data_IF_355110484375
#
_entry.id   IF_355110484375
#
_cell.length_a   1.000
_cell.length_b   1.000
_cell.length_c   1.000
_cell.angle_alpha   90.00
_cell.angle_beta   90.00
_cell.angle_gamma   90.00
#
_symmetry.space_group_name_H-M   'P 1'
#
loop_
_entity.id
_entity.type
_entity.pdbx_description
1 polymer ?
#
# COMPACT_ATOMS: atom_id res chain seq x y z
N UNK A 1 -20.30 -36.75 -13.87
CA UNK A 1 -19.30 -35.86 -13.35
C UNK A 1 -19.07 -35.60 -11.95
N UNK A 2 -18.65 -36.92 -11.47
CA UNK A 2 -18.42 -36.75 -9.95
C UNK A 2 -18.11 -35.76 -9.15
N UNK A 3 -19.11 -35.52 -8.30
CA UNK A 3 -18.95 -34.55 -7.35
C UNK A 3 -17.82 -33.39 -6.91
N UNK A 4 -16.76 -33.86 -6.76
CA UNK A 4 -15.32 -33.96 -6.62
C UNK A 4 -14.43 -32.59 -7.59
N UNK A 5 -15.06 -33.32 -8.89
CA UNK A 5 -14.52 -32.28 -9.55
C UNK A 5 -15.14 -30.87 -10.32
N UNK A 6 -16.64 -31.09 -9.45
CA UNK A 6 -17.22 -29.48 -10.18
C UNK A 6 -17.05 -28.87 -8.62
N UNK A 7 -16.75 -29.29 -7.42
CA UNK A 7 -15.81 -28.64 -6.69
C UNK A 7 -14.36 -28.36 -6.71
N UNK A 8 -13.93 -28.87 -7.44
CA UNK A 8 -12.29 -28.59 -7.83
C UNK A 8 -12.68 -27.01 -8.82
N UNK A 9 -13.47 -27.84 -10.20
CA UNK A 9 -13.75 -26.54 -10.98
C UNK A 9 -14.32 -25.25 -10.48
N UNK A 10 -14.91 -25.37 -9.16
CA UNK A 10 -15.69 -23.97 -8.51
C UNK A 10 -14.59 -23.41 -7.64
N UNK A 11 -13.98 -24.08 -6.89
CA UNK A 11 -12.33 -23.18 -6.28
C UNK A 11 -11.57 -23.13 -7.27
N UNK A 12 -11.44 -23.63 -8.78
CA UNK A 12 -10.32 -22.77 -9.38
C UNK A 12 -10.92 -21.90 -10.47
N UNK A 13 -12.06 -21.36 -10.14
CA UNK A 13 -12.82 -19.99 -10.90
C UNK A 13 -12.63 -19.04 -9.62
N UNK A 14 -12.75 -19.63 -8.53
CA UNK A 14 -12.36 -18.39 -6.52
C UNK A 14 -11.19 -18.19 -6.57
N UNK A 15 -10.02 -18.43 -7.66
CA UNK A 15 -8.70 -18.25 -7.41
C UNK A 15 -8.85 -16.51 -7.85
N UNK A 16 -8.24 -15.93 -7.45
CA UNK A 16 -8.45 -14.20 -7.61
C UNK A 16 -7.22 -14.01 -8.75
N UNK A 17 -7.39 -13.74 -9.89
CA UNK A 17 -6.54 -13.71 -10.98
C UNK A 17 -5.86 -12.95 -10.80
N UNK A 18 -4.55 -13.06 -10.94
CA UNK A 18 -3.88 -11.29 -10.59
C UNK A 18 -4.03 -10.92 -11.98
N UNK A 19 -4.36 -9.91 -11.36
CA UNK A 19 -4.57 -8.27 -12.26
C UNK A 19 -3.12 -7.82 -12.81
N UNK A 20 -2.51 -8.00 -14.00
CA UNK A 20 -1.01 -7.11 -13.60
C UNK A 20 -1.21 -5.57 -12.97
N UNK A 21 -0.51 -5.27 -12.38
CA UNK A 21 0.45 -4.39 -11.93
C UNK A 21 0.52 -3.18 -13.33
N UNK A 22 0.39 -2.06 -13.03
CA UNK A 22 0.56 -0.78 -13.60
C UNK A 22 2.03 -0.78 -13.90
N UNK A 23 2.03 -0.74 -15.01
CA UNK A 23 3.50 -0.45 -15.87
C UNK A 23 3.99 0.35 -15.38
N UNK A 24 4.88 1.12 -14.46
CA UNK A 24 6.15 1.86 -14.23
C UNK A 24 6.35 2.52 -15.69
N UNK A 25 6.33 3.87 -15.56
CA UNK A 25 6.82 4.81 -16.79
C UNK A 25 8.18 4.91 -17.14
N UNK A 26 8.14 5.29 -18.71
CA UNK A 26 10.10 5.31 -18.71
C UNK A 26 10.38 7.02 -17.41
N UNK A 27 11.16 6.79 -17.37
CA UNK A 27 12.22 7.74 -16.49
C UNK A 27 13.29 9.00 -17.45
N UNK A 28 12.12 9.91 -17.78
CA UNK A 28 12.85 10.81 -19.28
C UNK A 28 13.71 12.38 -18.44
N UNK A 29 13.08 12.20 -17.08
CA UNK A 29 13.74 13.46 -15.94
C UNK A 29 13.67 13.73 -14.85
N UNK A 30 13.61 14.27 -14.18
CA UNK A 30 13.46 14.67 -12.96
C UNK A 30 11.86 15.16 -13.09
N UNK A 31 11.41 15.68 -13.62
CA UNK A 31 9.64 15.79 -13.71
C UNK A 31 9.35 15.04 -15.25
N UNK A 32 8.47 13.94 -14.64
CA UNK A 32 7.70 13.45 -15.86
C UNK A 32 6.33 13.49 -16.01
N UNK A 33 5.75 13.92 -16.80
CA UNK A 33 4.42 14.85 -16.57
C UNK A 33 3.57 13.85 -17.64
N UNK A 34 3.25 12.28 -17.67
CA UNK A 34 2.56 11.95 -18.21
C UNK A 34 0.99 12.08 -18.06
N UNK A 35 0.20 12.63 -17.19
CA UNK A 35 -1.06 13.55 -17.41
C UNK A 35 -1.03 14.42 -18.27
N UNK A 36 -0.41 15.66 -18.46
CA UNK A 36 -0.37 16.74 -19.03
C UNK A 36 -0.74 17.45 -17.97
N UNK A 37 -0.45 17.83 -16.79
CA UNK A 37 -0.98 18.15 -15.66
C UNK A 37 -0.36 19.97 -15.50
N UNK A 38 0.99 19.50 -16.35
CA UNK A 38 1.75 20.74 -16.20
C UNK A 38 1.76 21.54 -17.12
N UNK A 39 2.42 22.92 -17.58
CA UNK A 39 2.75 23.48 -18.51
C UNK A 39 4.10 23.28 -18.87
N UNK A 40 4.67 23.14 -19.91
CA UNK A 40 5.58 22.94 -20.76
C UNK A 40 6.68 23.43 -19.71
N UNK A 41 6.58 25.29 -19.35
CA UNK A 41 7.43 26.34 -18.69
C UNK A 41 7.41 25.71 -17.11
N UNK A 42 6.77 25.21 -16.47
CA UNK A 42 6.70 24.93 -15.34
C UNK A 42 7.77 23.71 -15.29
N UNK A 43 7.50 22.66 -15.69
CA UNK A 43 8.66 21.70 -16.29
C UNK A 43 9.31 22.25 -16.56
N UNK A 44 10.21 23.04 -17.55
CA UNK A 44 11.73 23.33 -17.50
C UNK A 44 12.10 24.06 -16.33
N UNK A 45 11.41 24.90 -15.64
CA UNK A 45 11.68 25.30 -14.37
C UNK A 45 11.90 24.51 -13.31
N UNK A 46 11.31 23.31 -13.05
CA UNK A 46 11.25 22.45 -11.69
C UNK A 46 12.78 21.58 -12.62
N UNK A 47 12.30 20.98 -13.37
CA UNK A 47 13.59 20.31 -14.12
C UNK A 47 15.01 21.11 -13.28
N UNK A 48 15.02 22.30 -14.53
CA UNK A 48 16.43 23.30 -13.78
C UNK A 48 16.70 23.29 -12.36
N UNK A 49 15.48 23.78 -11.37
CA UNK A 49 15.47 23.42 -9.88
C UNK A 49 16.00 22.63 -9.22
N UNK A 50 15.00 21.28 -9.71
CA UNK A 50 15.78 20.09 -9.03
C UNK A 50 17.27 19.58 -9.19
N UNK A 51 17.89 19.87 -11.10
CA UNK A 51 18.72 19.96 -10.70
C UNK A 51 19.83 20.46 -10.46
N UNK A 52 19.86 21.68 -9.77
CA UNK A 52 20.34 22.46 -9.54
C UNK A 52 20.68 22.13 -7.67
N UNK A 53 19.87 21.51 -7.31
CA UNK A 53 19.16 21.21 -5.68
C UNK A 53 20.00 20.03 -5.82
N UNK A 54 20.00 19.16 -6.40
CA UNK A 54 20.66 17.49 -6.79
C UNK A 54 21.90 17.54 -6.76
N UNK A 55 23.02 18.98 -7.20
CA UNK A 55 24.03 19.14 -7.25
C UNK A 55 24.70 19.75 -6.02
N UNK A 56 24.14 20.65 -5.27
CA UNK A 56 24.20 21.48 -4.13
C UNK A 56 23.87 19.79 -3.32
N UNK A 57 22.71 19.02 -3.01
CA UNK A 57 22.76 18.40 -1.65
C UNK A 57 23.08 17.61 -1.87
N UNK A 58 23.18 16.39 -3.33
CA UNK A 58 23.08 14.95 -3.45
C UNK A 58 21.80 14.42 -3.46
N UNK A 59 20.40 14.96 -2.95
CA UNK A 59 19.78 14.62 -3.21
C UNK A 59 18.71 14.69 -3.95
N UNK A 60 18.09 13.42 -4.18
CA UNK A 60 17.50 13.38 -6.24
C UNK A 60 15.70 13.07 -5.69
N UNK A 61 15.51 14.18 -6.30
CA UNK A 61 13.48 14.36 -6.06
C UNK A 61 13.49 14.42 -7.33
N UNK A 62 12.01 13.69 -8.07
CA UNK A 62 11.55 13.33 -9.04
C UNK A 62 10.45 13.75 -8.95
N UNK A 63 8.97 13.83 -9.88
CA UNK A 63 7.82 14.54 -10.05
C UNK A 63 7.45 13.45 -11.13
N UNK A 64 6.33 12.69 -10.85
CA UNK A 64 5.48 11.76 -11.45
C UNK A 64 4.06 12.16 -12.09
N UNK A 65 3.78 12.67 -13.13
CA UNK A 65 2.05 12.63 -13.16
C UNK A 65 1.66 11.73 -13.92
N UNK A 66 0.51 11.10 -13.53
CA UNK A 66 -0.30 9.32 -13.98
C UNK A 66 -1.34 9.87 -14.42
N UNK A 67 -2.37 9.52 -16.01
CA UNK A 67 -3.45 9.67 -16.16
C UNK A 67 -4.49 9.16 -14.85
N UNK A 68 -3.94 7.72 -14.64
CA UNK A 68 -4.71 6.91 -13.67
C UNK A 68 -3.50 6.07 -13.18
N UNK A 69 -4.31 5.87 -12.10
CA UNK A 69 -3.74 4.18 -11.45
C UNK A 69 -4.06 3.28 -11.90
N UNK A 70 -5.05 3.22 -12.42
CA UNK A 70 -6.11 1.72 -13.05
C UNK A 70 -6.72 0.65 -12.19
N UNK A 71 -7.06 1.73 -11.15
CA UNK A 71 -7.21 0.57 -9.80
C UNK A 71 -6.10 0.07 -9.51
N UNK A 72 -4.97 0.44 -9.17
CA UNK A 72 -3.66 0.41 -8.23
C UNK A 72 -3.57 0.93 -6.87
N UNK A 73 -3.16 0.70 -6.07
CA UNK A 73 -2.92 1.48 -4.75
C UNK A 73 -1.85 2.63 -5.04
N UNK A 74 -2.04 3.70 -4.79
CA UNK A 74 -1.40 5.14 -5.11
C UNK A 74 0.19 4.26 -4.10
N UNK A 75 0.15 4.11 -3.13
CA UNK A 75 1.39 3.99 -2.11
C UNK A 75 2.30 2.87 -2.89
N UNK A 76 1.17 1.35 -3.24
CA UNK A 76 2.23 0.20 -3.85
C UNK A 76 3.12 1.14 -4.87
N UNK A 77 2.21 1.52 -5.92
CA UNK A 77 2.67 2.13 -7.30
C UNK A 77 3.83 2.93 -6.97
N UNK A 78 3.85 3.83 -5.88
CA UNK A 78 4.56 4.79 -6.00
C UNK A 78 6.23 4.42 -5.39
N UNK A 79 5.99 2.97 -4.27
CA UNK A 79 7.41 2.67 -3.93
C UNK A 79 7.85 1.80 -5.45
N UNK A 80 7.01 0.85 -5.77
CA UNK A 80 7.51 0.16 -7.15
C UNK A 80 7.92 1.17 -8.40
N UNK A 81 7.30 2.40 -8.84
CA UNK A 81 7.85 3.56 -9.49
C UNK A 81 9.80 3.74 -8.95
N UNK A 82 9.71 4.07 -7.67
CA UNK A 82 11.18 4.85 -6.92
C UNK A 82 11.76 3.72 -7.01
N UNK A 83 11.89 2.33 -6.82
CA UNK A 83 12.75 1.45 -6.74
C UNK A 83 13.08 1.02 -8.17
N UNK A 84 11.90 1.51 -9.43
CA UNK A 84 12.64 0.86 -10.60
C UNK A 84 13.12 2.02 -11.17
N UNK A 85 12.77 3.31 -10.92
CA UNK A 85 13.41 4.12 -11.33
C UNK A 85 14.82 4.01 -10.55
N UNK A 86 15.14 3.67 -9.59
CA UNK A 86 16.08 3.33 -8.77
C UNK A 86 16.79 5.13 -8.00
N UNK A 87 15.87 5.54 -7.41
CA UNK A 87 15.55 6.98 -7.09
C UNK A 87 16.73 7.25 -6.08
N UNK A 88 17.50 8.33 -5.56
CA UNK A 88 18.36 8.44 -4.65
C UNK A 88 19.80 7.70 -4.81
N UNK A 89 20.58 7.85 -4.23
CA UNK A 89 22.07 7.27 -4.41
C UNK A 89 22.56 6.28 -3.22
N UNK A 90 22.74 4.91 -3.84
CA UNK A 90 23.27 4.08 -3.20
C UNK A 90 24.09 3.91 -1.68
N UNK A 91 23.08 3.70 -0.10
CA UNK A 91 23.90 3.75 0.63
C UNK A 91 23.41 5.34 1.07
N UNK A 92 23.24 5.97 0.28
CA UNK A 92 22.91 7.21 1.03
C UNK A 92 21.37 7.31 1.44
N UNK A 93 20.27 6.04 0.61
CA UNK A 93 18.79 6.36 0.12
C UNK A 93 18.17 7.64 0.19
N UNK A 94 18.51 8.76 -0.82
CA UNK A 94 17.95 9.96 -0.44
C UNK A 94 17.43 10.54 -1.77
N UNK A 95 16.33 9.92 -2.13
CA UNK A 95 15.41 10.09 -3.15
C UNK A 95 14.03 10.02 -2.91
N UNK A 96 13.48 10.97 -3.63
CA UNK A 96 11.98 11.88 -2.62
C UNK A 96 11.00 11.36 -4.43
N UNK A 97 10.24 10.94 -4.29
CA UNK A 97 9.24 11.27 -5.44
C UNK A 97 7.92 11.37 -5.34
N UNK A 98 7.38 12.62 -5.78
CA UNK A 98 6.28 13.28 -5.70
C UNK A 98 5.73 12.85 -7.13
N UNK A 99 4.25 12.07 -6.66
CA UNK A 99 3.08 11.66 -7.72
C UNK A 99 1.89 12.31 -7.59
N UNK A 100 1.52 12.46 -8.42
CA UNK A 100 -0.08 12.63 -8.70
C UNK A 100 -0.78 11.44 -9.31
N UNK A 101 -1.61 11.60 -9.41
CA UNK A 101 -2.50 10.32 -9.85
C UNK A 101 -3.90 11.03 -10.25
N UNK A 102 -4.02 11.93 -11.68
CA UNK A 102 -5.12 12.70 -12.32
C UNK A 102 -6.87 12.04 -12.09
N UNK A 103 -6.78 11.11 -12.32
CA UNK A 103 -8.08 10.33 -12.50
C UNK A 103 -8.60 10.47 -11.41
N UNK A 104 -8.15 9.67 -10.35
CA UNK A 104 -8.08 9.41 -8.57
C UNK A 104 -7.80 10.27 -7.96
N UNK A 105 -7.60 11.68 -8.22
CA UNK A 105 -7.31 12.87 -7.56
C UNK A 105 -6.58 12.62 -6.02
N UNK A 106 -5.61 12.42 -6.59
CA UNK A 106 -4.83 11.24 -5.15
C UNK A 106 -3.40 12.02 -5.62
N UNK A 107 -2.37 12.68 -4.73
CA UNK A 107 -0.87 12.88 -4.27
C UNK A 107 -0.02 12.60 -3.30
N UNK A 108 0.60 11.85 -3.84
CA UNK A 108 1.75 11.09 -2.72
C UNK A 108 3.48 11.50 -2.62
N UNK A 109 4.04 12.08 -1.46
CA UNK A 109 5.51 12.13 -1.14
C UNK A 109 5.84 10.94 -0.76
N UNK A 110 6.85 9.82 -1.73
CA UNK A 110 7.39 8.77 -1.53
C UNK A 110 8.90 9.19 -0.93
N UNK A 111 9.41 8.77 0.22
CA UNK A 111 10.89 9.24 0.72
C UNK A 111 11.55 8.42 1.15
N UNK A 112 12.65 8.31 0.76
CA UNK A 112 14.18 7.33 1.15
C UNK A 112 14.62 7.34 2.17
N UNK A 113 14.70 6.29 2.66
CA UNK A 113 15.04 6.24 4.06
C UNK A 113 16.14 7.13 4.61
N UNK A 114 16.80 7.58 4.08
CA UNK A 114 17.58 8.79 4.85
C UNK A 114 17.49 9.65 4.69
N UNK A 115 16.71 10.58 4.04
CA UNK A 115 15.63 11.66 4.46
C UNK A 115 14.57 11.62 5.45
N UNK A 116 13.97 10.53 6.11
CA UNK A 116 13.10 10.21 6.89
C UNK A 116 13.75 11.26 8.27
N UNK A 117 14.71 11.18 8.67
CA UNK A 117 14.78 12.20 9.56
C UNK A 117 14.72 14.16 9.76
N UNK A 118 14.88 14.45 8.46
CA UNK A 118 14.24 16.25 8.19
C UNK A 118 13.06 15.97 7.41
N UNK A 119 12.62 15.19 6.45
CA UNK A 119 11.50 15.09 5.67
C UNK A 119 10.57 13.20 6.28
N UNK A 120 10.27 13.19 7.38
CA UNK A 120 9.08 12.42 7.97
C UNK A 120 7.36 12.18 7.39
N UNK A 121 7.21 11.21 7.39
CA UNK A 121 6.07 11.23 7.05
C UNK A 121 4.74 12.46 8.06
N UNK A 122 5.02 12.63 8.91
CA UNK A 122 4.08 13.98 9.31
C UNK A 122 4.48 15.23 8.75
N UNK A 123 5.80 15.49 8.26
CA UNK A 123 6.50 16.68 7.56
C UNK A 123 5.27 16.37 6.14
N UNK A 124 5.72 15.12 5.49
CA UNK A 124 5.19 14.72 3.80
C UNK A 124 3.67 15.25 4.49
N UNK A 125 2.97 14.77 4.79
CA UNK A 125 1.71 15.01 5.14
C UNK A 125 1.23 17.15 4.91
N UNK A 126 2.00 17.32 5.94
CA UNK A 126 1.84 18.90 5.97
C UNK A 126 2.40 19.62 4.88
N UNK A 127 2.89 19.21 3.85
CA UNK A 127 3.77 19.31 2.74
C UNK A 127 2.13 19.09 1.93
N UNK A 128 1.72 17.88 1.78
CA UNK A 128 0.49 17.86 1.02
C UNK A 128 -0.92 18.49 1.28
N UNK A 129 -1.42 18.70 2.47
CA UNK A 129 -2.77 18.86 3.12
C UNK A 129 -2.23 20.08 3.02
N UNK A 130 -1.53 21.27 3.78
CA UNK A 130 -0.95 22.49 4.14
C UNK A 130 -0.55 23.66 2.78
N UNK A 131 -0.08 23.07 1.99
CA UNK A 131 1.05 23.63 1.19
C UNK A 131 0.31 23.37 -0.30
N UNK A 132 0.20 21.85 -0.64
CA UNK A 132 -0.19 21.58 -2.18
C UNK A 132 -1.96 21.74 -2.75
N UNK A 133 -2.67 21.01 -1.61
CA UNK A 133 -3.96 20.62 -1.80
C UNK A 133 -5.10 21.87 -1.82
N UNK A 134 -4.45 22.80 -1.41
CA UNK A 134 -5.39 23.99 -1.88
C UNK A 134 -5.29 24.47 -3.19
N UNK A 135 -4.21 24.59 -4.12
CA UNK A 135 -3.92 24.69 -5.13
C UNK A 135 -4.62 23.17 -6.16
N UNK A 136 -4.12 21.85 -5.60
CA UNK A 136 -4.30 21.18 -6.79
C UNK A 136 -5.89 20.87 -6.55
N UNK A 137 -7.00 21.50 -5.11
CA UNK A 137 -8.38 21.76 -5.25
C UNK A 137 -8.91 23.17 -6.16
N UNK A 138 -8.08 23.30 -7.01
CA UNK A 138 -8.68 24.65 -8.00
C UNK A 138 -7.81 24.55 -8.61
N UNK A 139 -7.60 22.85 -9.35
CA UNK A 139 -6.93 22.76 -10.12
C UNK A 139 -6.01 23.48 -11.17
N UNK A 140 -5.11 24.14 -10.09
CA UNK A 140 -3.67 25.10 -10.26
C UNK A 140 -2.56 24.46 -10.21
N UNK A 141 -2.58 22.91 -10.97
CA UNK A 141 -1.29 21.60 -10.89
C UNK A 141 0.00 22.59 -10.85
N UNK A 142 0.55 23.60 -11.61
CA UNK A 142 1.77 24.41 -11.79
C UNK A 142 1.95 24.88 -10.36
N UNK A 143 0.79 25.54 -9.72
CA UNK A 143 1.58 26.39 -8.22
C UNK A 143 1.67 25.46 -7.67
N UNK A 144 1.03 24.81 -7.25
CA UNK A 144 0.35 23.07 -6.26
C UNK A 144 1.82 22.17 -6.23
N UNK A 145 1.63 22.14 -7.36
CA UNK A 145 3.52 21.14 -7.97
C UNK A 145 4.76 22.04 -7.68
N UNK A 146 4.67 23.39 -7.74
CA UNK A 146 6.11 24.20 -7.82
C UNK A 146 6.17 24.71 -6.16
N UNK A 147 4.89 24.91 -5.51
CA UNK A 147 4.75 25.44 -3.99
C UNK A 147 5.33 23.99 -3.24
N UNK A 148 5.16 22.57 -3.67
CA UNK A 148 4.84 21.55 -2.83
C UNK A 148 6.23 21.38 -3.18
N UNK A 149 7.31 21.54 -4.31
CA UNK A 149 8.83 21.15 -4.37
C UNK A 149 9.62 22.13 -3.82
N UNK A 150 9.17 23.19 -3.62
CA UNK A 150 9.67 24.15 -2.56
C UNK A 150 9.65 23.99 -1.09
N UNK A 151 8.72 22.92 -0.56
CA UNK A 151 8.28 22.82 0.48
C UNK A 151 9.21 21.49 0.98
N UNK A 152 9.03 20.42 0.12
CA UNK A 152 10.13 19.50 0.43
C UNK A 152 11.63 19.72 0.34
N UNK A 153 11.81 20.78 -0.68
CA UNK A 153 13.50 21.35 -0.62
C UNK A 153 13.55 21.89 0.78
N UNK A 154 12.96 22.64 1.22
CA UNK A 154 13.36 23.47 2.59
C UNK A 154 12.87 22.70 3.55
N UNK A 155 11.77 21.29 3.58
CA UNK A 155 12.04 20.22 4.36
C UNK A 155 13.40 19.49 4.86
N UNK A 156 13.95 19.21 3.38
CA UNK A 156 14.95 18.37 3.21
C UNK A 156 16.47 18.67 3.93
N UNK A 157 16.22 20.41 3.97
CA UNK A 157 17.48 21.57 4.77
C UNK A 157 17.25 21.60 6.16
N UNK A 158 15.97 21.09 6.65
CA UNK A 158 15.64 21.42 8.01
C UNK A 158 14.89 22.57 8.16
N UNK A 159 14.72 23.58 6.88
CA UNK A 159 14.46 24.88 7.27
C UNK A 159 12.56 24.69 7.26
N UNK A 160 12.00 23.84 7.18
CA UNK A 160 10.06 23.89 6.94
C UNK A 160 9.92 23.87 8.30
N UNK A 161 8.93 24.55 7.92
CA UNK A 161 7.89 25.13 9.41
C UNK A 161 6.38 25.10 9.18
N UNK A 162 5.92 23.66 9.31
CA UNK A 162 4.63 23.58 9.25
C UNK A 162 3.97 24.96 10.47
N UNK A 163 2.91 25.37 9.16
CA UNK A 163 1.33 26.40 10.19
C UNK A 163 1.01 25.67 11.14
N UNK A 164 1.26 26.14 12.60
CA UNK A 164 0.31 26.07 13.86
C UNK A 164 -1.04 26.00 13.72
N UNK A 165 -1.26 24.22 12.87
CA UNK A 165 -2.97 24.49 12.87
C UNK A 165 -3.44 22.81 13.22
N UNK A 166 -3.71 22.41 14.16
CA UNK A 166 -4.32 21.11 14.62
C UNK A 166 -3.85 19.85 14.74
N UNK A 167 -2.62 20.24 15.51
CA UNK A 167 -1.81 18.81 16.12
C UNK A 167 -3.40 17.58 16.49
N UNK A 168 -4.73 18.14 16.16
CA UNK A 168 -5.60 17.34 17.23
C UNK A 168 -6.57 17.03 16.40
N UNK A 169 -5.94 16.32 14.73
CA UNK A 169 -7.77 15.49 14.43
C UNK A 169 -6.57 14.31 13.47
N UNK A 170 -5.54 13.93 13.64
CA UNK A 170 -5.39 11.98 13.32
C UNK A 170 -6.67 11.25 14.01
N UNK A 171 -7.63 11.11 12.98
CA UNK A 171 -8.54 9.70 13.29
C UNK A 171 -7.26 8.47 13.03
N UNK A 172 -6.90 8.02 13.84
CA UNK A 172 -6.35 6.55 13.98
C UNK A 172 -7.19 5.77 12.66
N UNK A 173 -7.11 5.93 11.49
CA UNK A 173 -7.45 4.86 10.42
C UNK A 173 -7.32 3.50 10.92
N UNK A 174 -7.49 3.16 12.20
CA UNK A 174 -8.15 1.76 12.57
C UNK A 174 -7.88 0.45 11.43
N UNK A 175 -6.81 -0.04 11.15
CA UNK A 175 -7.15 -1.40 10.50
C UNK A 175 -7.84 -1.87 10.80
N UNK A 176 -9.50 -2.03 10.23
CA UNK A 176 -10.19 -2.72 10.21
C UNK A 176 -10.31 -4.01 9.67
N UNK A 177 -9.65 -4.88 9.59
CA UNK A 177 -9.63 -6.29 9.28
C UNK A 177 -10.66 -6.10 8.47
N UNK A 178 -10.81 -5.93 7.11
CA UNK A 178 -11.56 -6.32 6.31
C UNK A 178 -12.51 -7.65 6.28
N UNK A 179 -13.75 -6.89 6.87
CA UNK A 179 -14.72 -8.16 7.46
C UNK A 179 -14.79 -8.98 6.47
N UNK A 180 -14.55 -9.61 5.33
CA UNK A 180 -14.39 -11.35 4.63
C UNK A 180 -13.35 -11.46 5.60
N UNK A 181 -11.90 -11.34 5.82
CA UNK A 181 -10.80 -11.40 6.13
C UNK A 181 -11.51 -12.17 7.76
N UNK A 182 -12.24 -11.56 8.42
CA UNK A 182 -12.50 -11.48 10.07
C UNK A 182 -13.50 -13.08 9.73
N UNK A 183 -14.19 -12.61 9.04
CA UNK A 183 -15.65 -13.73 8.28
C UNK A 183 -14.95 -14.83 8.48
N UNK A 184 -13.57 -15.05 7.31
CA UNK A 184 -12.69 -16.40 7.17
C UNK A 184 -12.18 -16.74 8.33
N UNK A 185 -11.63 -16.04 9.37
CA UNK A 185 -11.24 -16.96 10.55
C UNK A 185 -11.93 -17.34 11.49
N UNK A 186 -13.41 -17.06 11.32
CA UNK A 186 -14.36 -17.48 12.53
C UNK A 186 -14.53 -18.44 11.90
N UNK A 187 -14.60 -18.45 10.32
CA UNK A 187 -15.07 -20.22 9.96
C UNK A 187 -13.95 -21.38 9.62
N UNK A 188 -12.78 -20.84 9.69
CA UNK A 188 -11.85 -21.80 9.61
C UNK A 188 -11.50 -21.90 11.35
N UNK A 189 -11.98 -21.18 12.31
CA UNK A 189 -11.54 -21.63 13.69
C UNK A 189 -13.12 -22.91 14.22
N UNK A 190 -14.20 -22.53 13.79
CA UNK A 190 -15.29 -22.90 13.69
C UNK A 190 -15.14 -24.35 13.30
N UNK A 191 -15.02 -24.50 11.83
CA UNK A 191 -14.85 -25.80 11.23
C UNK A 191 -13.11 -26.45 11.74
N UNK A 192 -12.49 -26.12 12.49
CA UNK A 192 -11.29 -27.01 13.23
C UNK A 192 -12.03 -27.08 14.34
N UNK A 193 -12.92 -26.29 15.60
CA UNK A 193 -13.55 -27.01 16.81
C UNK A 193 -14.17 -27.87 16.20
N UNK A 194 -15.37 -27.66 15.07
CA UNK A 194 -16.40 -29.08 14.57
C UNK A 194 -15.55 -30.06 14.97
N UNK A 195 -14.01 -30.58 13.98
CA UNK A 195 -13.44 -31.82 14.28
C UNK A 195 -13.25 -32.73 15.70
N UNK A 196 -13.82 -31.54 16.80
CA UNK A 196 -13.23 -32.07 17.93
C UNK A 196 -14.70 -31.79 19.15
N UNK A 197 -15.82 -31.47 18.60
CA UNK A 197 -17.19 -31.68 18.82
C UNK A 197 -18.27 -30.52 18.24
N UNK A 198 -19.21 -31.13 17.48
CA UNK A 198 -20.14 -30.41 17.30
C UNK A 198 -21.08 -29.11 18.08
N UNK A 199 -20.84 -29.17 19.16
CA UNK A 199 -21.55 -28.08 20.16
C UNK A 199 -20.65 -27.15 20.29
N UNK A 200 -19.03 -27.09 19.95
CA UNK A 200 -18.05 -26.21 19.73
C UNK A 200 -18.54 -25.17 19.16
N UNK A 201 -18.56 -25.79 17.19
CA UNK A 201 -18.93 -25.18 16.30
C UNK A 201 -19.79 -24.17 16.36
N UNK A 202 -20.94 -24.76 17.12
CA UNK A 202 -22.05 -23.96 16.87
C UNK A 202 -21.83 -22.44 18.30
N UNK A 203 -21.21 -23.03 19.04
CA UNK A 203 -20.64 -22.23 19.68
C UNK A 203 -19.83 -20.78 19.59
N UNK A 204 -18.92 -21.38 18.87
CA UNK A 204 -18.03 -20.73 18.03
C UNK A 204 -18.67 -20.00 16.92
N UNK A 205 -19.87 -20.24 16.24
CA UNK A 205 -20.92 -19.87 15.01
C UNK A 205 -21.42 -18.27 15.90
N UNK A 206 -21.77 -19.16 17.12
CA UNK A 206 -22.96 -18.15 17.58
C UNK A 206 -22.21 -16.74 18.35
N UNK A 207 -21.36 -16.97 18.59
CA UNK A 207 -20.05 -15.25 19.49
C UNK A 207 -19.30 -15.04 17.93
N UNK A 208 -18.84 -15.43 17.51
CA UNK A 208 -18.37 -14.91 16.46
C UNK A 208 -18.73 -14.30 15.27
N UNK A 209 -20.25 -14.77 14.60
CA UNK A 209 -20.86 -13.54 13.44
C UNK A 209 -21.39 -12.26 14.52
N UNK A 210 -21.66 -12.40 16.00
CA UNK A 210 -22.37 -11.23 15.99
C UNK A 210 -20.59 -10.21 16.42
N UNK A 211 -20.15 -10.90 16.80
CA UNK A 211 -18.39 -10.00 17.03
C UNK A 211 -17.90 -10.07 16.25
N UNK A 212 -17.63 -10.20 14.73
CA UNK A 212 -17.50 -9.64 13.63
C UNK A 212 -18.60 -8.76 12.62
N UNK A 213 -19.30 -8.94 12.93
CA UNK A 213 -20.51 -7.62 12.69
C UNK A 213 -20.13 -6.43 13.65
N UNK A 214 -20.35 -6.79 15.01
CA UNK A 214 -20.21 -5.34 15.66
C UNK A 214 -18.70 -4.77 15.65
N UNK A 215 -17.62 -5.69 15.02
CA UNK A 215 -16.32 -4.71 14.77
C UNK A 215 -16.07 -4.08 13.17
N UNK A 216 -17.02 -4.30 12.54
CA UNK A 216 -17.29 -4.22 11.08
C UNK A 216 -18.08 -3.20 10.73
N UNK A 217 -19.22 -2.92 11.74
CA UNK A 217 -20.52 -2.14 11.56
C UNK A 217 -20.34 -1.71 13.27
N UNK A 218 -20.05 -0.66 13.55
CA UNK A 218 -19.80 0.11 15.00
C UNK A 218 -21.34 0.62 15.06
N UNK A 219 -22.27 -0.01 15.67
CA UNK A 219 -23.39 1.19 16.05
C UNK A 219 -24.36 0.32 15.99
N UNK A 220 -24.46 -0.94 15.78
CA UNK A 220 -25.41 -2.68 15.49
C UNK A 220 -26.16 -2.59 17.14
N UNK A 221 -27.49 -2.39 16.66
CA UNK A 221 -28.27 -2.92 18.48
C UNK A 221 -28.14 -4.48 18.65
N UNK A 222 -28.28 -4.24 20.12
CA UNK A 222 -28.08 -5.18 21.07
C UNK A 222 -29.27 -6.80 20.64
N UNK A 223 -30.24 -6.38 19.89
CA UNK A 223 -31.66 -7.14 19.30
C UNK A 223 -30.71 -7.81 18.25
N UNK A 224 -30.23 -6.98 17.27
CA UNK A 224 -29.41 -7.58 16.18
C UNK A 224 -28.24 -8.24 16.30
N UNK A 225 -27.30 -8.21 17.26
CA UNK A 225 -26.56 -9.22 17.67
C UNK A 225 -26.87 -10.25 17.99
N UNK A 226 -28.14 -10.24 18.96
CA UNK A 226 -28.90 -11.44 19.11
C UNK A 226 -29.33 -12.65 18.10
N UNK A 227 -30.00 -11.71 17.51
CA UNK A 227 -30.36 -12.71 15.98
C UNK A 227 -29.07 -12.84 15.47
N UNK A 228 -28.35 -12.36 15.25
CA UNK A 228 -26.71 -12.70 14.52
C UNK A 228 -26.46 -13.73 15.10
N UNK A 229 -26.29 -14.01 16.95
CA UNK A 229 -25.61 -15.23 17.61
C UNK A 229 -26.55 -16.48 17.32
N UNK A 230 -28.03 -16.20 16.93
CA UNK A 230 -28.84 -17.31 16.68
C UNK A 230 -28.12 -17.92 15.44
N UNK A 231 -28.58 -17.41 14.34
CA UNK A 231 -28.38 -17.35 12.83
C UNK A 231 -26.63 -17.87 12.94
N UNK A 232 -25.13 -17.51 13.47
CA UNK A 232 -24.40 -18.03 13.46
C UNK A 232 -23.71 -19.54 14.68
N UNK A 233 -24.99 -19.53 15.37
CA UNK A 233 -24.91 -21.23 16.16
C UNK A 233 -25.36 -22.23 15.08
N UNK A 234 -27.10 -21.79 14.22
CA UNK A 234 -27.57 -22.73 12.94
C UNK A 234 -26.36 -22.82 11.90
N UNK A 235 -25.45 -21.96 11.71
CA UNK A 235 -24.63 -21.47 11.00
C UNK A 235 -23.66 -22.77 11.09
N UNK A 236 -22.63 -22.39 12.46
CA UNK A 236 -21.88 -23.16 12.84
C UNK A 236 -22.09 -24.62 13.01
N UNK A 237 -23.63 -25.07 13.45
CA UNK A 237 -23.83 -26.19 13.06
C UNK A 237 -23.72 -27.05 12.20
N UNK A 238 -24.48 -26.45 11.33
CA UNK A 238 -24.67 -26.89 10.13
C UNK A 238 -23.50 -26.98 8.89
N UNK A 239 -22.11 -25.87 9.22
CA UNK A 239 -20.93 -26.28 9.05
C UNK A 239 -19.97 -27.39 9.63
N UNK A 240 -20.39 -28.13 10.65
CA UNK A 240 -19.75 -28.96 11.35
C UNK A 240 -20.49 -30.02 10.57
N UNK A 241 -21.75 -30.42 10.29
CA UNK A 241 -22.35 -31.16 9.56
C UNK A 241 -21.78 -31.66 8.07
N UNK A 242 -21.38 -30.72 7.39
CA UNK A 242 -20.70 -30.42 5.91
C UNK A 242 -19.36 -31.03 6.02
N UNK A 243 -18.45 -30.54 6.80
CA UNK A 243 -17.26 -30.55 7.61
C UNK A 243 -16.84 -32.16 7.99
N UNK A 244 -17.94 -32.54 8.44
CA UNK A 244 -17.59 -34.12 9.99
C UNK A 244 -16.76 -34.64 9.07
N UNK A 245 -16.57 -35.18 7.70
CA UNK A 245 -16.37 -36.20 6.75
C UNK A 245 -14.63 -35.90 6.77
N UNK A 246 -14.00 -34.52 7.01
CA UNK A 246 -13.13 -34.01 6.66
C UNK A 246 -11.95 -33.92 7.64
N UNK A 247 -12.09 -34.62 8.07
CA UNK A 247 -11.22 -34.96 9.50
C UNK A 247 -11.25 -36.39 10.23
N UNK A 248 -12.45 -37.57 10.02
CA UNK A 248 -11.98 -38.45 10.18
C UNK A 248 -11.37 -39.63 9.90
N UNK A 249 -10.34 -39.97 10.36
CA UNK A 249 -9.97 -41.12 9.99
C UNK A 249 -8.33 -41.69 10.49
N UNK A 250 -8.07 -42.22 11.25
CA UNK A 250 -6.75 -42.07 12.04
C UNK A 250 -5.61 -43.02 11.33
N UNK A 251 -4.12 -43.01 12.00
CA UNK A 251 -3.09 -43.77 11.90
C UNK A 251 -1.77 -43.25 12.17
N UNK A 252 -0.72 -43.93 13.41
CA UNK A 252 0.44 -42.77 13.85
C UNK A 252 1.29 -43.38 12.45
N UNK A 253 2.48 -42.15 13.04
CA UNK A 253 3.88 -42.60 12.35
C UNK A 253 4.41 -41.73 12.67
N UNK A 254 5.83 -41.57 13.33
CA UNK A 254 6.67 -40.84 13.51
C UNK A 254 7.39 -40.64 12.08
N UNK A 255 8.05 -39.61 12.26
CA UNK A 255 9.23 -40.07 11.75
C UNK A 255 10.49 -38.42 11.14
N UNK A 256 11.72 -38.40 12.64
CA UNK A 256 12.91 -37.65 11.27
C UNK A 256 13.13 -36.72 10.40
N UNK A 257 13.17 -34.90 11.23
CA UNK A 257 14.48 -34.99 10.23
C UNK A 257 14.95 -34.59 8.84
N UNK A 258 15.95 -33.51 9.21
CA UNK A 258 16.52 -32.88 8.23
C UNK A 258 15.74 -31.23 7.86
N UNK A 259 16.58 -30.48 8.34
CA UNK A 259 17.72 -30.02 7.83
C UNK A 259 18.07 -29.26 6.45
N UNK A 260 19.11 -28.43 6.04
CA UNK A 260 18.79 -28.03 4.38
C UNK A 260 18.17 -26.60 4.61
N UNK A 261 18.49 -25.17 4.20
CA UNK A 261 19.96 -24.81 3.81
C UNK A 261 20.02 -23.39 3.06
N UNK A 262 20.56 -22.74 3.34
CA UNK A 262 21.51 -21.95 2.60
C UNK A 262 21.22 -21.75 1.23
N UNK A 263 20.90 -20.32 0.17
CA UNK A 263 20.98 -19.54 -0.81
C UNK A 263 20.73 -18.58 -0.34
N UNK A 264 22.03 -17.89 -0.40
CA UNK A 264 22.45 -16.42 -1.12
C UNK A 264 22.53 -16.43 -2.76
N UNK A 265 21.63 -14.82 -2.72
CA UNK A 265 21.65 -14.60 -4.35
C UNK A 265 22.77 -13.49 -4.50
N UNK A 266 23.80 -13.52 -5.68
CA UNK A 266 24.90 -12.95 -5.47
C UNK A 266 24.08 -12.63 -7.58
N UNK A 267 24.39 -11.39 -7.67
CA UNK A 267 24.66 -11.19 -9.31
C UNK A 267 23.19 -9.61 -9.61
N UNK A 268 23.92 -8.62 -10.16
CA UNK A 268 25.47 -8.57 -10.83
C UNK A 268 25.41 -6.99 -11.58
N UNK A 269 26.10 -6.43 -11.30
CA UNK A 269 26.24 -4.94 -11.94
C UNK A 269 26.17 -5.36 -13.32
N UNK A 270 25.66 -4.35 -14.10
CA UNK A 270 25.97 -3.86 -15.51
C UNK A 270 26.10 -2.58 -15.62
N UNK A 271 27.40 -1.99 -15.95
CA UNK A 271 27.75 -0.26 -16.01
C UNK A 271 27.48 -0.31 -17.71
N UNK A 272 26.66 0.89 -18.39
CA UNK A 272 27.12 1.12 -19.84
C UNK A 272 27.19 2.55 -20.04
N UNK A 273 28.38 3.18 -20.26
CA UNK A 273 28.69 4.57 -20.43
C UNK A 273 27.95 5.14 -21.87
N UNK A 274 27.47 6.08 -21.95
CA UNK A 274 26.73 6.76 -23.03
C UNK A 274 26.74 7.81 -22.31
N UNK A 275 27.54 9.15 -23.28
CA UNK A 275 27.42 10.34 -22.72
C UNK A 275 26.55 11.00 -23.37
N UNK A 276 25.18 11.47 -22.58
CA UNK A 276 24.20 12.65 -22.55
C UNK A 276 23.37 12.78 -21.72
N UNK A 277 23.47 13.83 -21.23
CA UNK A 277 22.89 14.53 -19.82
C UNK A 277 21.69 14.51 -18.86
N UNK A 278 21.95 12.65 -18.88
CA UNK A 278 20.08 12.37 -19.05
C UNK A 278 20.39 11.99 -17.19
N UNK A 279 19.11 12.48 -16.31
CA UNK A 279 19.02 12.28 -15.49
C UNK A 279 18.44 10.61 -15.49
N UNK A 280 19.44 9.95 -14.11
CA UNK A 280 18.91 8.61 -13.71
C UNK A 280 19.17 8.28 -12.38
N UNK A 281 18.37 7.31 -11.82
CA UNK A 281 18.65 7.27 -10.80
C UNK A 281 20.29 6.19 -10.38
N UNK A 282 20.49 6.77 -8.48
CA UNK A 282 21.64 6.28 -8.53
C UNK A 282 21.68 4.78 -7.44
N UNK A 283 20.65 4.20 -6.96
CA UNK A 283 19.46 3.12 -6.20
C UNK A 283 19.47 3.57 -4.90
N UNK A 284 19.21 4.61 -3.86
CA UNK A 284 18.59 4.01 -2.91
C UNK A 284 17.57 3.91 -2.29
N UNK A 285 17.11 3.12 -1.14
CA UNK A 285 16.07 2.16 -0.67
C UNK A 285 15.25 3.51 -0.17
N UNK A 286 14.00 2.44 -0.31
CA UNK A 286 12.26 3.13 -0.32
C UNK A 286 11.66 1.77 0.83
N UNK A 287 11.33 2.36 2.06
CA UNK A 287 10.59 1.31 2.75
C UNK A 287 9.17 1.88 3.16
N UNK A 288 8.70 2.13 2.20
CA UNK A 288 7.10 2.89 2.04
C UNK A 288 6.83 4.14 3.32
N UNK A 289 8.34 4.87 3.27
CA UNK A 289 8.00 6.55 3.72
C UNK A 289 7.26 7.66 3.12
N UNK A 290 6.55 8.46 3.60
CA UNK A 290 6.09 9.84 3.35
C UNK A 290 4.70 9.67 3.41
N UNK A 291 3.78 10.19 2.57
CA UNK A 291 2.53 10.23 2.85
C UNK A 291 1.76 10.38 1.68
N UNK A 292 0.76 10.18 1.64
CA UNK A 292 -0.58 10.13 0.42
C UNK A 292 -1.74 10.95 0.84
N UNK A 293 -2.66 11.68 -0.05
CA UNK A 293 -3.74 12.30 0.38
C UNK A 293 -4.83 12.58 -0.57
N UNK A 294 -5.97 12.92 -0.81
CA UNK A 294 -6.75 13.33 -1.83
C UNK A 294 -6.96 14.83 -1.78
N UNK A 295 -6.91 15.15 -3.24
CA UNK A 295 -7.53 16.44 -3.81
C UNK A 295 -8.87 17.23 -4.19
#
# INVERSE_FOLDING_TARGET
>A
MRLRNIFILALLVLLPLPLPALDVPQLNGRVNDYARMLSPETVRQLDQKLASFERDSSTQIAVLTVPTLQGDDLEQFSIHVAEQWKLGQKGKDNGVLLILAQAERKVRIEVGMGLQGVLPDITASHIIRDVMRPYLKSDNFDQGVTAGIDAIISATKGEFKAAPQDAGKRAHKKSSASFPVLLLLIVVVAVLLGAFSRYLSGLAGAVGLPLAAFLAFPGLGLVMLLILAGVGLVVGFLLSLLFSGMFGGGGGGGFYGGGWGGGGFYGGGGGSSGGDDGFSGGGGGFDGGGSSDDY
#
